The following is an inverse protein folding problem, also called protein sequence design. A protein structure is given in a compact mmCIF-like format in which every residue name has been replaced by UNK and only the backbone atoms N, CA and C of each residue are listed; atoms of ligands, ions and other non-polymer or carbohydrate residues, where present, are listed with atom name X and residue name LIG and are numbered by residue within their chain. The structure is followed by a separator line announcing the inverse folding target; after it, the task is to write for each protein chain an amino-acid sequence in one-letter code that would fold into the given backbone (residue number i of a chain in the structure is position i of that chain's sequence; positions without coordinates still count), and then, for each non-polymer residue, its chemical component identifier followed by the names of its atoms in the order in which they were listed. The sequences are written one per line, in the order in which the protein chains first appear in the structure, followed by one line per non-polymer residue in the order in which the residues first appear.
data_IF_914675172644
#
_entry.id   IF_914675172644
#
_cell.length_a   1.000
_cell.length_b   1.000
_cell.length_c   1.000
_cell.angle_alpha   90.00
_cell.angle_beta   90.00
_cell.angle_gamma   90.00
#
_symmetry.space_group_name_H-M   'P 1'
#
loop_
_entity.id
_entity.type
_entity.pdbx_description
1 polymer ?
#
# COMPACT_ATOMS: atom_id res chain seq x y z
N UNK A 1 26.38 2.99 -43.32
CA UNK A 1 27.15 4.51 -42.88
C UNK A 1 25.83 5.28 -43.41
N UNK A 2 25.08 5.91 -42.57
CA UNK A 2 24.41 6.66 -41.93
C UNK A 2 24.20 7.62 -40.51
N UNK A 3 25.47 8.63 -40.26
CA UNK A 3 25.77 9.26 -39.15
C UNK A 3 24.89 10.85 -39.50
N UNK A 4 23.93 11.11 -39.50
CA UNK A 4 23.24 11.72 -40.27
C UNK A 4 22.26 12.59 -38.85
N UNK A 5 21.75 11.99 -38.07
CA UNK A 5 20.74 12.41 -37.25
C UNK A 5 20.92 12.81 -35.74
N UNK A 6 21.72 12.45 -35.37
CA UNK A 6 22.16 12.63 -33.37
C UNK A 6 22.46 13.79 -33.08
N UNK A 7 23.15 14.98 -33.89
CA UNK A 7 22.98 16.47 -33.27
C UNK A 7 21.94 16.76 -33.33
N UNK A 8 20.67 16.56 -33.78
CA UNK A 8 19.18 17.25 -33.42
C UNK A 8 18.94 16.95 -32.04
N UNK A 9 19.63 15.95 -31.44
CA UNK A 9 18.96 15.03 -30.41
C UNK A 9 19.44 16.12 -29.10
N UNK A 10 20.93 16.43 -29.50
CA UNK A 10 21.68 16.83 -28.57
C UNK A 10 21.34 18.49 -27.75
N UNK A 11 20.83 19.06 -28.94
CA UNK A 11 20.12 20.75 -29.03
C UNK A 11 19.06 20.26 -27.91
N UNK A 12 18.30 19.80 -28.65
CA UNK A 12 16.80 19.54 -27.69
C UNK A 12 17.23 18.93 -26.10
N UNK A 13 18.03 18.18 -25.77
CA UNK A 13 18.43 17.53 -24.53
C UNK A 13 19.16 18.93 -23.50
N UNK A 14 19.83 20.00 -25.02
CA UNK A 14 20.82 21.09 -24.39
C UNK A 14 19.13 22.19 -23.42
N UNK A 15 18.72 22.20 -24.34
CA UNK A 15 17.06 23.32 -24.29
C UNK A 15 16.63 22.60 -23.44
N UNK A 16 16.00 21.36 -23.32
CA UNK A 16 15.28 20.96 -21.68
C UNK A 16 16.51 20.74 -20.69
N UNK A 17 17.48 20.63 -20.25
CA UNK A 17 18.57 21.29 -19.64
C UNK A 17 18.19 22.23 -18.92
N UNK A 18 18.24 22.99 -20.11
CA UNK A 18 18.24 24.84 -19.33
C UNK A 18 17.17 25.23 -18.95
N UNK A 19 15.77 24.79 -19.44
CA UNK A 19 14.48 25.06 -19.43
C UNK A 19 14.81 24.23 -18.02
N UNK A 20 14.94 23.04 -17.55
CA UNK A 20 14.74 22.23 -16.01
C UNK A 20 15.48 23.33 -15.01
N UNK A 21 16.77 23.37 -15.73
CA UNK A 21 18.20 24.70 -14.47
C UNK A 21 17.01 25.75 -14.45
N UNK A 22 16.42 26.31 -15.18
CA UNK A 22 15.46 28.02 -14.71
C UNK A 22 14.39 27.39 -14.03
N UNK A 23 13.53 26.58 -14.09
CA UNK A 23 12.37 25.49 -12.92
C UNK A 23 12.63 25.50 -12.04
N UNK A 24 14.06 25.22 -11.91
CA UNK A 24 14.81 24.63 -10.76
C UNK A 24 14.93 25.97 -9.49
N UNK A 25 15.61 26.64 -10.23
CA UNK A 25 15.65 28.10 -9.85
C UNK A 25 14.91 28.75 -8.99
N UNK A 26 14.06 29.08 -10.29
CA UNK A 26 12.85 30.38 -9.97
C UNK A 26 11.78 28.99 -9.08
N UNK A 27 11.74 27.60 -8.47
CA UNK A 27 11.61 27.11 -7.64
C UNK A 27 12.15 27.30 -5.96
N UNK A 28 13.31 27.51 -5.97
CA UNK A 28 14.82 27.72 -5.08
C UNK A 28 14.44 29.30 -4.96
N UNK A 29 13.82 30.24 -5.67
CA UNK A 29 13.91 31.58 -5.50
C UNK A 29 12.27 31.27 -4.48
N UNK A 30 11.24 30.58 -5.18
CA UNK A 30 9.81 31.06 -4.51
C UNK A 30 9.89 29.88 -3.08
N UNK A 31 11.01 29.26 -2.76
CA UNK A 31 11.32 28.52 -1.66
C UNK A 31 11.53 29.41 -0.32
N UNK A 32 11.83 30.45 -0.34
CA UNK A 32 12.23 31.50 0.76
C UNK A 32 10.52 31.38 1.61
N UNK A 33 9.67 31.09 1.37
CA UNK A 33 8.12 30.28 2.04
C UNK A 33 8.76 28.98 3.04
N UNK A 34 8.38 28.81 4.10
CA UNK A 34 9.44 28.17 4.93
C UNK A 34 8.78 26.44 5.18
N UNK A 35 7.36 26.42 4.31
CA UNK A 35 6.27 25.79 4.51
C UNK A 35 5.47 24.55 3.43
N UNK A 36 6.57 24.39 2.39
CA UNK A 36 6.24 23.49 1.36
C UNK A 36 6.72 22.21 1.31
N UNK A 37 6.59 21.26 2.20
CA UNK A 37 7.17 19.62 2.24
C UNK A 37 7.24 19.50 1.06
N UNK A 38 8.07 19.28 0.10
CA UNK A 38 8.26 18.51 -1.14
C UNK A 38 8.58 16.99 -0.67
N UNK A 39 7.93 16.35 -0.90
CA UNK A 39 7.49 14.63 -0.97
C UNK A 39 8.97 13.96 -0.21
N UNK A 40 8.24 13.86 1.14
CA UNK A 40 9.23 12.79 1.57
C UNK A 40 10.95 12.64 1.67
N UNK A 41 11.65 14.37 0.87
CA UNK A 41 12.99 14.15 1.32
C UNK A 41 12.92 15.69 1.77
N UNK A 42 13.50 15.61 3.04
CA UNK A 42 14.49 17.13 3.29
C UNK A 42 14.98 18.14 2.50
N UNK A 43 15.14 19.39 2.53
CA UNK A 43 15.99 20.01 2.05
C UNK A 43 17.39 19.47 1.94
N UNK A 44 18.07 18.93 2.91
CA UNK A 44 19.62 18.36 3.08
C UNK A 44 19.59 17.51 1.63
N UNK A 45 18.46 16.28 2.28
CA UNK A 45 18.52 14.99 1.04
C UNK A 45 18.67 15.64 -0.24
N UNK A 46 17.61 16.71 -0.79
CA UNK A 46 17.45 17.32 -2.09
C UNK A 46 19.05 18.09 -2.57
N UNK A 47 19.56 18.72 -1.53
CA UNK A 47 20.79 19.08 -1.64
C UNK A 47 21.68 18.17 -1.78
N UNK A 48 22.19 16.65 -1.19
CA UNK A 48 23.14 16.15 -1.38
C UNK A 48 22.39 14.92 -2.63
N UNK A 49 21.33 14.69 -2.93
CA UNK A 49 21.07 14.32 -4.47
C UNK A 49 21.77 15.15 -5.82
N UNK A 50 22.06 16.83 -5.53
CA UNK A 50 22.30 17.71 -6.27
C UNK A 50 23.26 17.44 -6.47
N UNK A 51 24.65 17.58 -5.39
CA UNK A 51 26.07 17.15 -5.19
C UNK A 51 26.01 15.54 -5.91
N UNK A 52 25.36 14.59 -5.43
CA UNK A 52 25.88 13.31 -6.70
C UNK A 52 25.65 13.28 -7.38
N UNK A 53 24.66 14.38 -8.45
CA UNK A 53 24.24 14.29 -9.82
C UNK A 53 25.62 15.37 -10.53
N UNK A 54 25.95 16.16 -9.14
CA UNK A 54 26.87 17.30 -9.78
C UNK A 54 28.89 16.42 -10.28
N UNK A 55 28.93 15.54 -9.46
CA UNK A 55 29.66 14.33 -9.54
C UNK A 55 29.50 13.26 -10.36
N UNK A 56 28.59 13.24 -10.95
CA UNK A 56 28.08 12.02 -11.95
C UNK A 56 28.83 12.71 -13.39
N UNK A 57 27.93 13.60 -13.52
CA UNK A 57 28.39 14.65 -14.89
C UNK A 57 29.67 14.87 -14.71
N UNK A 58 30.82 15.12 -13.68
CA UNK A 58 31.83 15.56 -13.46
C UNK A 58 32.75 14.52 -13.56
N UNK A 59 32.30 13.33 -13.49
CA UNK A 59 33.03 11.87 -13.62
C UNK A 59 32.52 11.77 -15.39
N UNK A 60 31.47 12.00 -16.21
CA UNK A 60 30.96 11.83 -17.15
C UNK A 60 31.80 12.16 -18.38
N UNK A 61 32.09 13.64 -17.77
CA UNK A 61 32.38 14.85 -18.86
C UNK A 61 34.37 14.57 -18.57
N UNK A 62 34.92 14.14 -17.66
CA UNK A 62 36.09 13.61 -17.34
C UNK A 62 36.78 12.35 -18.08
N UNK A 63 35.33 11.64 -18.22
CA UNK A 63 36.03 10.32 -18.50
C UNK A 63 35.31 10.29 -20.30
N UNK A 64 35.14 11.67 -20.90
CA UNK A 64 34.23 11.27 -22.03
C UNK A 64 35.36 10.37 -22.99
N UNK A 65 36.21 10.52 -23.32
CA UNK A 65 37.09 9.54 -24.02
C UNK A 65 37.37 8.21 -24.14
N UNK A 66 37.08 7.56 -22.48
CA UNK A 66 37.45 6.45 -22.10
C UNK A 66 36.05 5.66 -22.54
N UNK A 67 35.64 4.77 -23.25
CA UNK A 67 34.37 4.37 -23.54
C UNK A 67 33.70 3.29 -22.92
N UNK A 68 34.92 2.50 -22.01
CA UNK A 68 33.83 1.91 -21.33
C UNK A 68 33.63 2.16 -19.42
N UNK A 69 34.57 3.12 -19.09
CA UNK A 69 33.79 3.39 -18.08
C UNK A 69 33.01 4.57 -18.13
N UNK A 70 32.69 5.16 -19.52
CA UNK A 70 31.26 5.91 -19.73
C UNK A 70 30.10 5.16 -19.67
N UNK A 71 30.90 3.61 -20.38
CA UNK A 71 29.37 2.80 -20.52
C UNK A 71 29.16 2.32 -19.11
N UNK A 72 29.87 1.99 -18.21
CA UNK A 72 29.33 1.95 -16.73
C UNK A 72 28.94 2.97 -16.35
N UNK A 73 29.97 3.91 -16.19
CA UNK A 73 28.58 5.16 -15.70
C UNK A 73 27.37 5.23 -16.24
N UNK A 74 27.02 5.10 -17.62
CA UNK A 74 25.62 5.49 -18.38
C UNK A 74 24.54 4.07 -17.52
N UNK A 75 24.82 2.55 -17.70
CA UNK A 75 24.34 1.83 -16.89
C UNK A 75 23.80 2.18 -15.13
N UNK A 76 24.94 2.76 -14.53
CA UNK A 76 24.78 3.18 -13.22
C UNK A 76 23.60 4.17 -13.48
N UNK A 77 23.57 5.33 -13.73
CA UNK A 77 22.76 6.41 -14.01
C UNK A 77 21.05 5.41 -14.46
N UNK A 78 21.03 4.71 -15.43
CA UNK A 78 20.09 4.20 -15.94
C UNK A 78 19.48 3.69 -14.70
N UNK A 79 19.91 2.51 -14.47
CA UNK A 79 19.51 1.92 -12.82
C UNK A 79 18.94 2.42 -12.15
N UNK A 80 19.36 4.14 -11.44
CA UNK A 80 19.37 4.97 -10.12
C UNK A 80 18.25 5.26 -10.79
N UNK A 81 17.75 5.59 -12.22
CA UNK A 81 17.01 6.46 -12.89
C UNK A 81 15.25 5.56 -12.82
N UNK A 82 15.74 3.92 -13.52
CA UNK A 82 14.48 2.94 -13.30
C UNK A 82 14.22 2.74 -12.08
N UNK A 83 15.27 2.60 -11.12
CA UNK A 83 14.39 2.63 -9.49
C UNK A 83 14.13 3.74 -9.02
N UNK A 84 13.82 4.78 -9.31
CA UNK A 84 13.70 5.84 -8.67
C UNK A 84 12.14 5.80 -9.10
N UNK A 85 12.06 5.61 -10.62
CA UNK A 85 10.48 5.39 -11.45
C UNK A 85 9.68 4.37 -10.76
N UNK A 86 10.32 3.13 -10.07
CA UNK A 86 9.92 2.16 -9.71
C UNK A 86 9.12 2.66 -8.48
N UNK A 87 9.97 3.40 -7.41
CA UNK A 87 9.81 3.86 -6.29
C UNK A 87 8.25 4.69 -6.52
N UNK A 88 7.91 5.41 -7.35
CA UNK A 88 7.11 6.67 -7.99
C UNK A 88 5.78 5.16 -7.96
N UNK A 89 6.17 4.31 -8.85
CA UNK A 89 4.91 3.48 -9.06
C UNK A 89 4.48 2.96 -7.91
N UNK A 90 5.37 2.28 -7.17
CA UNK A 90 4.55 2.01 -5.54
C UNK A 90 4.06 2.57 -4.95
N UNK A 91 4.42 3.30 -4.75
CA UNK A 91 3.79 4.94 -4.07
C UNK A 91 2.29 5.49 -4.60
N UNK A 92 1.86 5.14 -6.02
CA UNK A 92 0.42 5.10 -6.81
C UNK A 92 0.08 3.85 -6.30
N UNK A 93 0.53 2.87 -6.06
CA UNK A 93 -0.65 1.61 -6.18
C UNK A 93 -0.88 1.34 -4.57
N UNK A 94 0.11 1.84 -3.74
CA UNK A 94 -0.39 1.81 -2.31
C UNK A 94 -0.88 2.43 -1.81
N UNK A 95 -1.47 3.77 -2.47
CA UNK A 95 -2.32 5.14 -2.37
C UNK A 95 -3.58 4.35 -2.73
N UNK A 96 -3.56 4.02 -4.30
CA UNK A 96 -5.14 2.95 -4.59
C UNK A 96 -5.67 1.90 -3.74
N UNK A 97 -4.63 1.45 -3.08
CA UNK A 97 -4.62 0.20 -2.37
C UNK A 97 -5.50 0.80 -0.50
N UNK A 98 -4.80 2.03 -0.30
CA UNK A 98 -5.53 2.91 0.84
C UNK A 98 -7.34 3.25 0.38
N UNK A 99 -7.22 3.55 -0.47
CA UNK A 99 -8.71 4.06 -0.84
C UNK A 99 -9.49 3.32 -1.15
N UNK A 100 -9.63 1.85 -1.97
CA UNK A 100 -9.83 0.65 -1.93
C UNK A 100 -10.26 -0.37 -0.26
N UNK A 101 -9.35 0.07 0.19
CA UNK A 101 -9.61 -0.37 1.94
C UNK A 101 -10.66 0.25 2.45
N UNK A 102 -10.76 1.65 2.40
CA UNK A 102 -10.97 2.53 2.80
C UNK A 102 -12.56 2.88 2.71
N UNK A 103 -12.99 2.95 1.28
CA UNK A 103 -13.79 1.43 0.88
C UNK A 103 -14.79 0.97 1.33
N UNK A 104 -14.10 -0.42 1.49
CA UNK A 104 -14.67 -1.40 1.92
C UNK A 104 -14.89 -1.47 3.60
N UNK A 105 -14.01 -0.49 4.29
CA UNK A 105 -14.54 0.06 5.83
C UNK A 105 -15.69 0.49 5.61
N UNK A 106 -15.74 1.51 4.99
CA UNK A 106 -17.20 2.19 4.52
C UNK A 106 -18.55 1.22 4.78
N UNK A 107 -18.26 0.41 3.68
CA UNK A 107 -19.45 -0.63 3.04
C UNK A 107 -19.78 -1.50 4.58
N UNK A 108 -18.47 -2.11 4.71
CA UNK A 108 -19.03 -2.99 6.06
C UNK A 108 -19.48 -1.89 7.58
N UNK A 109 -19.19 -0.57 7.69
CA UNK A 109 -19.62 0.14 8.43
C UNK A 109 -20.84 0.90 8.28
N UNK A 110 -21.47 0.79 6.84
CA UNK A 110 -22.40 1.08 6.73
C UNK A 110 -23.37 -0.42 6.82
N UNK A 111 -23.36 -1.57 6.44
CA UNK A 111 -24.28 -2.08 6.60
C UNK A 111 -24.53 -2.68 7.99
N UNK A 112 -23.67 -2.46 8.78
CA UNK A 112 -23.38 -2.63 10.66
C UNK A 112 -24.54 -1.86 10.96
N UNK A 113 -24.39 -0.63 10.45
CA UNK A 113 -25.56 0.78 10.79
C UNK A 113 -26.79 0.22 10.45
N UNK A 114 -26.85 -0.44 9.21
CA UNK A 114 -28.19 -0.88 9.05
C UNK A 114 -28.78 -1.93 9.61
N UNK A 115 -28.04 -3.04 9.81
CA UNK A 115 -28.06 -3.95 10.20
C UNK A 115 -29.11 -3.67 11.81
N UNK A 116 -28.22 -3.02 12.83
CA UNK A 116 -28.58 -2.61 14.06
C UNK A 116 -29.75 -1.92 14.12
N UNK A 117 -29.62 -0.73 13.06
CA UNK A 117 -30.98 -0.16 13.00
C UNK A 117 -32.38 -1.40 12.74
N UNK A 118 -32.45 -1.97 11.83
CA UNK A 118 -33.06 -3.37 11.87
C UNK A 118 -33.20 -4.05 12.73
N UNK A 119 -32.46 -4.53 13.47
CA UNK A 119 -32.55 -4.95 14.98
C UNK A 119 -33.15 -4.85 15.98
N UNK A 120 -32.73 -2.68 16.25
CA UNK A 120 -33.57 -2.13 16.79
C UNK A 120 -35.24 -1.99 16.57
N UNK A 121 -35.14 -1.77 15.24
CA UNK A 121 -36.96 -1.93 14.92
C UNK A 121 -37.57 -2.95 15.75
N UNK A 122 -37.25 -4.43 15.48
CA UNK A 122 -37.74 -5.57 15.60
C UNK A 122 -37.86 -5.79 16.49
N UNK A 123 -37.03 -5.40 17.77
CA UNK A 123 -37.22 -5.15 19.13
C UNK A 123 -38.31 -4.20 19.55
N UNK A 124 -38.71 -3.20 18.96
CA UNK A 124 -39.55 -2.59 19.33
C UNK A 124 -41.13 -2.81 19.32
N UNK A 125 -41.12 -3.62 17.53
CA UNK A 125 -42.45 -4.49 17.68
C UNK A 125 -42.61 -5.40 18.30
N UNK A 126 -41.27 -5.77 18.91
CA UNK A 126 -41.91 -7.60 19.73
C UNK A 126 -42.23 -6.88 21.58
N UNK A 127 -41.69 -5.97 21.63
CA UNK A 127 -42.16 -4.98 22.87
C UNK A 127 -43.84 -4.52 23.35
N UNK A 128 -44.00 -4.04 21.53
CA UNK A 128 -45.45 -4.07 22.06
C UNK A 128 -46.54 -5.18 21.54
N UNK A 129 -46.35 -6.33 21.40
CA UNK A 129 -46.75 -7.33 21.74
C UNK A 129 -46.58 -8.08 23.06
N UNK A 130 -46.74 -7.10 24.17
CA UNK A 130 -46.26 -7.71 25.14
C UNK A 130 -47.45 -6.91 26.88
N UNK A 131 -48.10 -6.11 26.01
CA UNK A 131 -49.16 -5.91 26.87
C UNK A 131 -50.85 -6.34 26.53
N UNK A 132 -51.28 -7.43 27.07
CA UNK A 132 -52.36 -7.68 27.65
C UNK A 132 -52.35 -9.27 27.86
N UNK A 133 -52.83 -9.67 29.50
CA UNK A 133 -52.78 -11.07 30.18
C UNK A 133 -54.35 -11.20 29.64
N UNK A 134 -54.56 -12.88 29.66
CA UNK A 134 -55.04 -13.00 30.93
C UNK A 134 -54.38 -14.51 31.21
N UNK A 135 -54.46 -15.21 33.17
CA UNK A 135 -54.11 -16.17 33.16
C UNK A 135 -55.05 -17.67 32.69
N UNK A 136 -54.36 -18.34 32.42
CA UNK A 136 -54.50 -20.24 32.69
C UNK A 136 -54.20 -20.82 31.88
N UNK A 137 -53.05 -21.91 32.15
CA UNK A 137 -53.48 -23.56 32.00
C UNK A 137 -52.09 -24.21 32.00
N UNK A 138 -51.85 -25.00 33.20
CA UNK A 138 -50.93 -25.64 33.65
C UNK A 138 -50.45 -26.86 32.20
N UNK A 139 -49.46 -26.84 31.81
CA UNK A 139 -48.72 -27.56 31.06
C UNK A 139 -47.50 -27.88 31.69
N UNK A 140 -47.34 -28.95 32.57
CA UNK A 140 -45.78 -29.20 32.95
C UNK A 140 -45.61 -30.30 31.86
N UNK A 141 -44.20 -30.19 31.41
CA UNK A 141 -43.62 -30.58 30.36
C UNK A 141 -42.00 -31.22 31.19
N UNK A 142 -41.74 -31.41 32.39
CA UNK A 142 -40.28 -31.98 32.76
C UNK A 142 -41.02 -33.73 32.66
N UNK A 143 -40.02 -34.12 31.31
CA UNK A 143 -39.56 -35.27 31.29
C UNK A 143 -38.51 -35.40 29.76
N UNK A 144 -37.42 -35.02 29.95
CA UNK A 144 -36.60 -35.72 29.00
C UNK A 144 -35.65 -36.19 29.56
N UNK A 145 -35.38 -37.56 29.93
CA UNK A 145 -34.25 -38.40 30.36
C UNK A 145 -34.49 -38.69 29.33
N UNK A 146 -33.25 -38.42 28.32
CA UNK A 146 -32.70 -38.95 26.66
C UNK A 146 -31.64 -40.31 27.85
N UNK A 147 -31.61 -41.35 27.60
CA UNK A 147 -30.77 -42.43 27.70
C UNK A 147 -29.44 -42.05 26.62
N UNK A 148 -28.56 -42.03 27.39
CA UNK A 148 -27.13 -41.93 25.87
C UNK A 148 -26.85 -43.39 25.69
N UNK A 149 -27.20 -43.99 24.19
CA UNK A 149 -26.42 -44.95 23.89
C UNK A 149 -24.98 -44.28 23.73
N UNK A 150 -23.94 -45.43 24.21
CA UNK A 150 -22.82 -45.09 24.31
C UNK A 150 -21.41 -46.16 23.20
N UNK A 151 -22.33 -46.71 22.29
CA UNK A 151 -22.13 -48.03 21.62
C UNK A 151 -20.95 -47.51 20.61
N UNK A 152 -21.02 -46.37 20.02
CA UNK A 152 -20.09 -45.50 18.95
C UNK A 152 -19.04 -45.01 19.12
N UNK A 153 -18.61 -45.00 20.66
CA UNK A 153 -17.37 -43.82 20.50
C UNK A 153 -16.35 -44.95 21.10
N UNK A 154 -16.01 -46.01 20.51
CA UNK A 154 -14.79 -46.62 21.17
C UNK A 154 -13.56 -45.79 19.95
N UNK A 155 -12.91 -45.16 20.57
CA UNK A 155 -11.66 -44.56 19.90
C UNK A 155 -10.72 -45.25 20.12
N UNK A 156 -9.68 -45.54 18.75
CA UNK A 156 -9.14 -46.61 18.41
C UNK A 156 -7.53 -45.73 18.45
N UNK A 157 -7.02 -45.59 19.84
CA UNK A 157 -5.83 -44.98 20.67
C UNK A 157 -4.77 -46.28 20.33
N UNK A 158 -3.95 -47.03 19.37
CA UNK A 158 -3.10 -47.62 18.73
C UNK A 158 -1.83 -46.84 19.25
N UNK A 159 -1.72 -46.98 20.53
CA UNK A 159 -0.17 -46.32 20.88
C UNK A 159 1.17 -47.20 20.53
N UNK A 160 1.82 -46.68 19.36
CA UNK A 160 3.16 -47.45 19.42
C UNK A 160 4.22 -47.36 20.75
N UNK A 161 4.20 -48.21 21.73
CA UNK A 161 5.04 -48.17 22.50
C UNK A 161 6.07 -48.94 21.68
N UNK A 162 7.27 -48.28 21.14
CA UNK A 162 8.92 -48.58 20.86
C UNK A 162 9.50 -49.09 22.45
N UNK A 163 10.12 -50.23 22.75
CA UNK A 163 11.17 -50.66 23.71
C UNK A 163 12.59 -50.49 23.15
N UNK A 164 13.23 -49.74 23.55
CA UNK A 164 14.54 -49.93 23.24
C UNK A 164 14.84 -50.95 24.94
N UNK A 165 15.89 -51.92 24.48
CA UNK A 165 17.11 -52.22 25.15
C UNK A 165 16.96 -53.88 24.53
#
# INVERSE_FOLDING_TARGET
MNFLSSKRGFVKDIDHIQSLSAKIEKKISLSNTPDVKIDKLTLEELQDINKIVGLANFMLSKYEDKKETRLILQQFVSIIAESAQSIECVDDEISELILSAEDSINKVKNMHSRISEKSDLEKSYLNEFTEDAPKTSSINLTNFTTAINTSEYQENSQGNDVQVI
#
